data_IF_119364396354
#
_entry.id   IF_119364396354
#
_cell.length_a   1.000
_cell.length_b   1.000
_cell.length_c   1.000
_cell.angle_alpha   90.00
_cell.angle_beta   90.00
_cell.angle_gamma   90.00
#
_symmetry.space_group_name_H-M   'P 1'
#
loop_
_entity.id
_entity.type
_entity.pdbx_description
1 polymer ?
#
# COMPACT_ATOMS: atom_id res chain seq x y z
N UNK A 1 -2.79 -24.01 32.07
CA UNK A 1 -1.90 -23.52 32.36
C UNK A 1 -0.91 -24.53 32.27
N UNK A 2 -0.09 -24.12 31.09
CA UNK A 2 1.11 -24.68 31.05
C UNK A 2 1.89 -23.94 31.16
N UNK A 3 3.05 -23.51 32.51
CA UNK A 3 4.15 -23.20 32.48
C UNK A 3 5.21 -23.96 32.30
N UNK A 4 6.72 -22.83 31.91
CA UNK A 4 7.60 -23.54 31.33
C UNK A 4 8.79 -22.55 32.15
N UNK A 5 10.31 -23.23 32.22
CA UNK A 5 11.61 -22.94 33.11
C UNK A 5 12.50 -22.74 32.34
N UNK A 6 12.81 -21.76 32.43
CA UNK A 6 14.73 -21.30 32.58
C UNK A 6 15.39 -21.63 31.04
N UNK A 7 16.47 -20.98 30.23
CA UNK A 7 16.53 -18.98 30.95
C UNK A 7 17.12 -18.27 29.84
N UNK A 8 16.62 -17.62 30.19
CA UNK A 8 17.06 -16.06 29.48
C UNK A 8 16.57 -15.10 30.15
N UNK A 9 17.29 -13.60 29.98
CA UNK A 9 16.77 -12.54 30.16
C UNK A 9 16.10 -11.76 29.51
N UNK A 10 14.62 -11.24 30.35
CA UNK A 10 13.67 -9.99 28.85
C UNK A 10 13.80 -8.74 29.78
N UNK A 11 14.56 -7.91 28.77
CA UNK A 11 14.57 -6.55 29.02
C UNK A 11 13.23 -5.99 28.87
N UNK A 12 11.99 -6.48 29.63
CA UNK A 12 10.45 -5.53 29.35
C UNK A 12 10.77 -4.51 30.04
N UNK A 13 10.59 -3.16 29.00
CA UNK A 13 10.70 -1.91 29.40
C UNK A 13 10.29 -1.26 28.64
N UNK A 14 9.34 -1.05 27.39
CA UNK A 14 8.93 0.42 27.56
C UNK A 14 7.25 0.97 27.23
N UNK A 15 6.46 0.93 28.42
CA UNK A 15 5.93 1.78 28.63
C UNK A 15 5.90 3.37 28.07
N UNK A 16 4.85 3.25 26.79
CA UNK A 16 5.41 4.95 26.62
C UNK A 16 3.98 5.76 26.86
N UNK A 17 3.57 6.36 27.50
CA UNK A 17 2.64 6.89 27.53
C UNK A 17 1.57 7.07 26.23
N UNK A 18 0.35 5.92 25.96
CA UNK A 18 -0.44 5.84 25.15
C UNK A 18 0.50 5.09 24.13
N UNK A 19 1.31 4.13 24.12
CA UNK A 19 1.30 3.04 22.77
C UNK A 19 1.59 2.07 23.78
N UNK A 20 1.36 0.71 22.58
CA UNK A 20 1.49 -0.56 22.94
C UNK A 20 2.78 -0.98 23.54
N UNK A 21 3.04 -2.04 24.47
CA UNK A 21 4.44 -2.29 24.77
C UNK A 21 4.76 -3.46 24.03
N UNK A 22 6.11 -4.03 23.53
CA UNK A 22 6.85 -4.48 22.72
C UNK A 22 8.29 -5.46 23.28
N UNK A 23 8.26 -6.20 23.03
CA UNK A 23 9.60 -7.05 23.81
C UNK A 23 10.29 -7.54 21.70
N UNK A 24 11.71 -6.84 23.10
CA UNK A 24 12.82 -7.05 22.26
C UNK A 24 13.59 -8.47 22.60
N UNK A 25 14.13 -9.28 21.53
CA UNK A 25 14.79 -10.32 21.55
C UNK A 25 16.36 -9.66 21.06
N UNK A 26 17.00 -10.22 22.03
CA UNK A 26 18.74 -9.48 21.87
C UNK A 26 19.63 -10.78 21.71
N UNK A 27 20.59 -10.74 20.78
CA UNK A 27 21.64 -12.12 20.80
C UNK A 27 22.10 -12.45 22.17
N UNK A 28 22.10 -13.34 23.19
CA UNK A 28 22.63 -13.97 23.88
C UNK A 28 23.89 -14.92 23.76
N UNK A 29 25.31 -14.90 23.26
CA UNK A 29 25.92 -15.93 23.24
C UNK A 29 25.65 -17.59 23.24
N UNK A 30 25.06 -17.61 21.89
CA UNK A 30 24.08 -19.40 22.10
C UNK A 30 22.84 -19.59 22.72
N UNK A 31 21.89 -18.56 23.23
CA UNK A 31 20.67 -18.98 23.91
C UNK A 31 19.21 -18.30 23.22
N UNK A 32 18.11 -18.99 23.64
CA UNK A 32 16.88 -18.83 22.90
C UNK A 32 16.02 -17.41 23.78
N UNK A 33 15.63 -16.78 23.23
CA UNK A 33 14.43 -15.88 24.09
C UNK A 33 13.09 -16.04 25.04
N UNK A 34 13.13 -16.31 26.21
CA UNK A 34 11.98 -16.80 27.03
C UNK A 34 11.05 -15.75 27.35
N UNK A 35 9.69 -15.21 26.58
CA UNK A 35 9.38 -14.64 27.33
C UNK A 35 8.28 -14.96 28.77
N UNK A 36 8.48 -14.44 29.92
CA UNK A 36 7.80 -15.33 31.12
C UNK A 36 6.55 -13.78 31.45
N UNK A 37 5.07 -13.96 31.37
CA UNK A 37 4.26 -13.25 32.10
C UNK A 37 3.76 -14.22 33.37
N UNK A 38 4.05 -13.63 34.17
CA UNK A 38 2.96 -14.40 35.35
C UNK A 38 1.37 -13.96 35.59
N UNK A 39 1.13 -13.49 34.94
CA UNK A 39 -0.36 -13.05 35.47
C UNK A 39 -1.09 -12.36 34.01
N UNK A 40 -2.38 -12.84 33.92
CA UNK A 40 -3.14 -12.29 32.81
C UNK A 40 -3.09 -10.56 33.31
N UNK A 41 -2.03 -10.02 32.34
CA UNK A 41 -2.22 -8.85 32.18
C UNK A 41 -3.34 -8.38 31.11
N UNK A 42 -4.11 -7.35 32.02
CA UNK A 42 -5.40 -6.68 31.57
C UNK A 42 -5.14 -5.96 30.31
N UNK A 43 -4.02 -5.62 30.16
CA UNK A 43 -3.39 -4.66 29.07
C UNK A 43 -2.85 -5.43 27.95
N UNK A 44 -2.53 -4.51 26.82
CA UNK A 44 -2.14 -5.38 25.40
C UNK A 44 -0.97 -5.56 25.50
N UNK A 45 -0.02 -6.25 26.21
CA UNK A 45 1.13 -6.66 26.24
C UNK A 45 1.46 -7.42 25.56
N UNK A 46 2.75 -8.22 24.74
CA UNK A 46 2.84 -9.20 24.31
C UNK A 46 2.20 -10.54 24.61
N UNK A 47 1.85 -11.12 24.07
CA UNK A 47 0.87 -12.26 24.67
C UNK A 47 0.76 -13.84 23.53
N UNK A 48 0.70 -15.03 24.43
CA UNK A 48 0.92 -16.20 23.33
C UNK A 48 -0.04 -16.98 24.12
N UNK A 49 -1.53 -17.51 23.43
CA UNK A 49 -1.87 -18.91 24.04
C UNK A 49 -2.30 -19.28 22.86
N UNK A 50 -2.23 -20.71 23.18
CA UNK A 50 -2.61 -21.79 22.58
C UNK A 50 -1.81 -22.09 20.90
N UNK A 51 -0.54 -21.60 20.96
CA UNK A 51 0.19 -21.42 19.99
C UNK A 51 -0.13 -19.94 19.28
N UNK A 52 -0.55 -19.36 19.21
CA UNK A 52 -1.05 -17.85 18.46
C UNK A 52 -0.36 -16.85 19.82
N UNK A 53 -0.12 -16.27 18.61
CA UNK A 53 1.08 -14.92 19.15
C UNK A 53 -0.52 -13.81 19.01
N UNK A 54 -1.34 -13.59 19.99
CA UNK A 54 -2.50 -12.67 19.99
C UNK A 54 -2.08 -10.77 19.96
N UNK A 55 -0.94 -10.68 21.08
CA UNK A 55 -0.97 -9.52 20.84
C UNK A 55 0.34 -8.61 21.01
N UNK A 56 1.03 -7.90 20.69
CA UNK A 56 1.78 -7.02 21.15
C UNK A 56 2.94 -6.99 19.77
N UNK A 57 3.91 -6.60 19.64
CA UNK A 57 5.29 -6.35 19.05
C UNK A 57 6.36 -7.09 19.61
N UNK A 58 6.92 -8.01 18.45
CA UNK A 58 7.41 -8.95 18.72
C UNK A 58 8.78 -8.38 17.86
N UNK A 59 10.00 -7.94 18.53
CA UNK A 59 10.88 -7.18 17.80
C UNK A 59 12.42 -8.51 17.65
N UNK A 60 12.73 -8.69 16.63
CA UNK A 60 13.94 -10.03 16.88
C UNK A 60 15.20 -9.27 15.91
N UNK A 61 16.02 -9.06 16.63
CA UNK A 61 17.30 -8.07 16.74
C UNK A 61 18.49 -9.60 15.51
N UNK A 62 19.41 -8.85 14.67
CA UNK A 62 20.13 -9.72 14.21
C UNK A 62 21.21 -10.94 15.13
N UNK A 63 20.96 -12.10 14.76
CA UNK A 63 21.43 -13.43 15.52
C UNK A 63 20.59 -13.44 16.73
N UNK A 64 19.34 -13.13 16.88
CA UNK A 64 18.08 -12.99 17.66
C UNK A 64 17.47 -14.44 17.67
N UNK A 65 16.78 -14.90 18.41
CA UNK A 65 16.18 -16.16 18.41
C UNK A 65 15.02 -16.24 18.99
N UNK A 66 13.83 -16.00 18.54
CA UNK A 66 13.00 -15.73 19.38
C UNK A 66 11.94 -17.39 19.65
N UNK A 67 11.95 -17.98 20.64
CA UNK A 67 11.73 -19.32 21.02
C UNK A 67 10.72 -19.75 21.80
N UNK A 68 9.48 -20.38 21.18
CA UNK A 68 8.43 -20.70 22.23
C UNK A 68 9.18 -22.03 23.03
N UNK A 69 8.57 -21.98 24.49
CA UNK A 69 8.99 -22.55 25.58
C UNK A 69 8.07 -24.31 25.67
N UNK A 70 8.77 -24.95 25.66
CA UNK A 70 8.49 -26.34 25.30
C UNK A 70 8.76 -27.08 24.34
N UNK A 71 9.44 -26.31 23.08
CA UNK A 71 9.47 -26.41 21.53
C UNK A 71 8.06 -26.72 20.65
N UNK A 72 7.25 -26.02 21.50
CA UNK A 72 5.85 -26.17 20.58
C UNK A 72 5.76 -24.69 19.63
N UNK A 73 5.51 -25.39 18.32
CA UNK A 73 5.58 -24.85 17.21
C UNK A 73 4.30 -23.13 17.04
N UNK A 74 4.91 -21.90 16.98
CA UNK A 74 3.75 -21.03 16.88
C UNK A 74 3.14 -21.52 15.37
N UNK A 75 1.70 -21.80 15.23
CA UNK A 75 1.39 -21.80 13.83
C UNK A 75 0.45 -20.57 13.50
N UNK A 76 0.47 -19.61 14.14
CA UNK A 76 -0.29 -18.18 13.87
C UNK A 76 0.03 -17.09 14.67
N UNK A 77 0.30 -16.07 13.70
CA UNK A 77 0.47 -14.41 14.40
C UNK A 77 -1.34 -13.97 14.06
N UNK A 78 -1.86 -13.59 15.40
CA UNK A 78 -2.77 -13.31 15.62
C UNK A 78 -3.15 -11.35 14.94
N UNK A 79 -4.47 -11.59 14.80
CA UNK A 79 -4.91 -9.85 14.23
C UNK A 79 -4.17 -8.83 14.42
N UNK A 80 -3.98 -9.23 16.13
CA UNK A 80 -3.13 -7.90 16.81
C UNK A 80 -2.17 -8.41 17.69
N UNK A 81 -1.55 -9.37 16.57
CA UNK A 81 0.12 -9.70 16.89
C UNK A 81 0.72 -8.73 15.34
N UNK A 82 2.22 -8.72 15.86
CA UNK A 82 3.41 -7.84 14.81
C UNK A 82 5.10 -8.96 15.37
N UNK A 83 5.13 -9.42 14.02
CA UNK A 83 6.61 -9.71 13.97
C UNK A 83 7.55 -9.34 13.37
N UNK A 84 8.32 -8.21 13.92
CA UNK A 84 9.78 -7.56 13.02
C UNK A 84 11.03 -8.19 13.45
N UNK A 85 11.68 -8.77 12.23
CA UNK A 85 12.74 -9.48 12.11
C UNK A 85 13.86 -8.68 11.45
N UNK A 86 14.58 -8.54 11.73
CA UNK A 86 15.97 -7.83 11.35
C UNK A 86 17.04 -8.37 11.35
N UNK A 87 17.96 -8.60 10.24
CA UNK A 87 19.28 -8.95 9.76
C UNK A 87 19.34 -10.25 9.95
N UNK A 88 19.77 -11.20 10.46
CA UNK A 88 20.13 -12.50 10.83
C UNK A 88 19.02 -12.95 11.75
N UNK A 89 18.17 -11.94 11.97
CA UNK A 89 17.31 -12.49 13.01
C UNK A 89 16.27 -13.30 12.98
N UNK A 90 16.28 -14.54 13.96
CA UNK A 90 15.28 -15.59 13.46
C UNK A 90 14.14 -15.51 14.28
N UNK A 91 13.04 -16.15 13.82
CA UNK A 91 11.97 -16.46 14.73
C UNK A 91 11.95 -18.62 14.66
N UNK A 92 12.24 -19.31 16.13
CA UNK A 92 13.26 -19.89 16.52
C UNK A 92 11.85 -21.31 16.49
N UNK A 93 12.76 -23.00 15.53
CA UNK A 93 12.09 -24.13 15.47
C UNK A 93 10.98 -23.52 14.12
N UNK A 94 11.50 -22.83 13.58
CA UNK A 94 10.89 -22.99 11.94
C UNK A 94 12.14 -22.54 10.77
N UNK A 95 13.33 -22.93 11.01
CA UNK A 95 13.76 -23.64 9.67
C UNK A 95 12.33 -24.86 8.75
N UNK A 96 11.66 -25.26 9.54
CA UNK A 96 10.75 -26.06 8.69
C UNK A 96 9.99 -26.01 10.14
N UNK A 97 8.59 -24.88 9.75
CA UNK A 97 7.18 -24.87 10.14
C UNK A 97 6.62 -26.50 9.47
N UNK A 98 6.59 -27.48 10.17
CA UNK A 98 6.13 -28.61 9.78
C UNK A 98 4.12 -28.53 9.66
N UNK A 99 4.11 -28.46 8.11
CA UNK A 99 3.19 -28.02 7.78
C UNK A 99 2.78 -26.59 7.85
N UNK A 100 1.73 -26.10 8.47
CA UNK A 100 0.90 -24.54 7.67
C UNK A 100 1.43 -23.42 8.77
N UNK A 101 1.55 -22.54 8.66
CA UNK A 101 1.33 -21.35 9.13
C UNK A 101 0.70 -19.91 8.86
N UNK A 102 -0.22 -19.51 9.90
CA UNK A 102 -0.98 -18.08 9.44
C UNK A 102 -0.95 -16.87 10.11
N UNK A 103 -0.95 -15.53 9.10
CA UNK A 103 -0.26 -14.61 9.94
C UNK A 103 -2.44 -13.82 9.22
N UNK A 104 -2.45 -13.29 10.49
CA UNK A 104 -3.65 -12.30 10.07
C UNK A 104 -3.13 -10.66 10.99
N UNK A 105 -2.30 -11.06 11.43
CA UNK A 105 -1.53 -9.39 12.00
C UNK A 105 -0.68 -8.93 11.00
N UNK A 106 0.71 -8.40 11.76
CA UNK A 106 1.79 -7.84 10.71
C UNK A 106 2.99 -8.85 10.54
N UNK A 107 4.00 -9.24 9.44
CA UNK A 107 4.90 -9.76 9.48
C UNK A 107 5.79 -8.90 8.52
N UNK A 108 7.01 -8.33 9.39
CA UNK A 108 7.76 -7.99 8.82
C UNK A 108 9.49 -8.58 8.78
N UNK A 109 9.95 -8.60 7.62
CA UNK A 109 11.07 -9.20 7.23
C UNK A 109 11.60 -8.04 6.74
N UNK A 110 13.05 -7.85 7.51
CA UNK A 110 14.31 -6.44 6.79
C UNK A 110 15.48 -7.31 6.96
N UNK A 111 16.54 -7.04 6.47
CA UNK A 111 18.20 -7.02 6.27
C UNK A 111 18.40 -8.23 6.47
N UNK A 112 17.71 -8.87 5.36
CA UNK A 112 18.43 -10.49 4.84
C UNK A 112 17.22 -11.67 6.04
N UNK A 113 16.41 -10.87 6.74
CA UNK A 113 15.66 -11.81 7.28
C UNK A 113 14.91 -13.40 6.81
N UNK A 114 15.14 -14.73 7.29
CA UNK A 114 13.92 -15.88 6.81
C UNK A 114 12.85 -15.76 7.78
N UNK A 115 12.23 -16.35 6.94
CA UNK A 115 11.22 -17.09 7.55
C UNK A 115 10.56 -18.35 6.62
N UNK A 116 10.93 -19.59 7.28
CA UNK A 116 10.52 -20.52 6.81
C UNK A 116 9.57 -21.70 6.84
N UNK A 117 8.42 -22.02 5.98
CA UNK A 117 7.09 -22.72 6.16
C UNK A 117 7.86 -24.17 5.30
N UNK A 118 7.07 -25.35 5.90
CA UNK A 118 7.40 -26.71 5.28
C UNK A 118 6.41 -27.11 3.94
N UNK A 119 5.36 -26.66 4.47
CA UNK A 119 3.85 -26.40 3.46
C UNK A 119 3.44 -25.32 2.92
N UNK A 120 2.45 -24.64 3.78
CA UNK A 120 1.54 -23.44 3.28
C UNK A 120 1.31 -22.00 4.07
N UNK A 121 2.38 -21.21 3.98
CA UNK A 121 1.97 -20.08 4.74
C UNK A 121 0.56 -19.19 4.31
N UNK A 122 -0.64 -19.17 4.88
CA UNK A 122 -1.26 -18.69 4.80
C UNK A 122 -1.60 -17.15 5.23
N UNK A 123 -1.55 -15.79 4.52
CA UNK A 123 -1.27 -14.70 4.79
C UNK A 123 -3.00 -14.25 4.83
N UNK A 124 -3.42 -13.25 6.06
CA UNK A 124 -4.92 -12.86 5.63
C UNK A 124 -4.74 -11.07 6.38
N UNK A 125 -2.97 -10.95 7.10
CA UNK A 125 -2.81 -9.45 7.40
C UNK A 125 -2.11 -8.90 6.13
N UNK A 126 -0.98 -8.19 7.42
CA UNK A 126 0.37 -7.41 6.29
C UNK A 126 1.54 -8.56 6.55
N UNK A 127 2.22 -8.79 5.50
CA UNK A 127 3.48 -8.84 5.04
C UNK A 127 4.92 -8.11 4.41
N UNK A 128 5.78 -7.35 4.87
CA UNK A 128 7.00 -6.39 4.35
C UNK A 128 7.67 -7.52 4.13
N UNK A 129 8.42 -7.16 3.33
CA UNK A 129 9.50 -8.21 2.90
C UNK A 129 10.33 -6.72 1.62
N UNK A 130 11.64 -6.64 2.71
CA UNK A 130 12.11 -5.40 2.81
C UNK A 130 13.92 -5.47 2.94
N UNK A 131 14.66 -5.14 2.30
CA UNK A 131 16.60 -5.52 2.11
C UNK A 131 16.51 -6.80 2.07
N UNK A 132 16.22 -7.73 0.97
CA UNK A 132 16.53 -9.25 1.30
C UNK A 132 15.86 -10.02 2.00
N UNK A 133 14.77 -9.22 2.67
CA UNK A 133 13.99 -10.32 3.25
C UNK A 133 13.36 -11.35 2.59
N UNK A 134 13.13 -12.26 3.15
CA UNK A 134 12.72 -13.93 2.55
C UNK A 134 11.65 -14.71 3.26
N UNK A 135 10.53 -15.42 2.62
CA UNK A 135 9.77 -16.00 2.90
C UNK A 135 10.27 -17.31 1.89
N UNK A 136 10.44 -18.76 2.65
CA UNK A 136 10.16 -19.86 2.00
C UNK A 136 9.01 -21.02 2.67
N UNK A 137 8.85 -21.48 1.48
CA UNK A 137 7.15 -22.28 1.80
C UNK A 137 7.34 -22.89 0.38
N UNK A 138 6.42 -24.34 0.80
CA UNK A 138 6.02 -24.91 -0.83
C UNK A 138 5.00 -23.87 -1.78
N UNK A 139 4.30 -23.13 -0.63
CA UNK A 139 2.81 -22.60 -1.08
C UNK A 139 2.66 -21.14 -0.15
N UNK A 140 2.99 -19.65 -0.68
CA UNK A 140 2.21 -18.97 -0.09
C UNK A 140 0.93 -18.33 -0.72
N UNK A 141 0.23 -18.12 0.52
CA UNK A 141 -1.71 -18.08 -0.11
C UNK A 141 -1.94 -16.50 0.78
N UNK A 142 -1.94 -15.78 -0.72
CA UNK A 142 -3.07 -14.74 -0.02
C UNK A 142 -4.02 -14.49 0.02
N UNK A 143 -4.71 -14.07 1.13
CA UNK A 143 -6.72 -14.26 1.36
C UNK A 143 -6.75 -12.62 0.73
N UNK A 144 -8.01 -12.45 0.29
CA UNK A 144 -9.44 -11.16 0.00
C UNK A 144 -8.42 -10.02 0.75
N UNK A 145 -8.48 -10.23 2.12
CA UNK A 145 -8.05 -8.86 2.86
C UNK A 145 -6.91 -8.90 3.60
N UNK A 146 -5.56 -9.60 2.82
CA UNK A 146 -4.05 -9.69 3.24
C UNK A 146 -3.41 -8.96 2.13
N UNK A 147 -2.49 -8.49 2.56
CA UNK A 147 -1.35 -7.51 2.04
C UNK A 147 0.19 -7.91 1.83
N UNK A 148 0.79 -7.92 0.57
CA UNK A 148 2.17 -7.94 0.41
C UNK A 148 3.18 -7.31 -0.16
N UNK A 149 3.91 -6.83 0.84
CA UNK A 149 4.58 -5.82 -0.27
C UNK A 149 5.92 -5.44 0.65
N UNK A 150 7.09 -4.40 0.14
CA UNK A 150 8.09 -4.50 0.64
C UNK A 150 9.11 -3.83 -0.24
N UNK A 151 10.29 -3.44 0.17
CA UNK A 151 11.12 -2.61 -1.17
C UNK A 151 12.12 -3.73 -1.84
N UNK A 152 12.41 -4.82 -1.63
CA UNK A 152 13.14 -5.68 -1.52
C UNK A 152 13.06 -6.95 -1.01
N UNK A 153 12.31 -8.21 -1.87
CA UNK A 153 11.60 -9.18 -1.14
C UNK A 153 12.07 -10.85 -2.24
N UNK A 154 12.05 -11.48 -1.42
CA UNK A 154 11.88 -13.04 -2.19
C UNK A 154 11.04 -14.25 -1.28
N UNK A 155 9.97 -14.79 -2.46
CA UNK A 155 9.06 -15.87 -1.89
C UNK A 155 9.98 -16.91 -2.85
N UNK A 156 10.23 -17.66 -2.15
CA UNK A 156 10.85 -19.25 -2.29
C UNK A 156 9.62 -19.89 -2.34
N UNK A 157 8.83 -20.33 -3.15
CA UNK A 157 7.53 -21.26 -3.44
C UNK A 157 7.06 -20.44 -4.47
N UNK A 158 5.54 -21.49 -4.59
CA UNK A 158 4.66 -20.72 -5.32
C UNK A 158 3.80 -20.06 -4.86
N UNK A 159 2.92 -19.03 -5.45
CA UNK A 159 2.46 -17.75 -4.39
C UNK A 159 0.78 -17.78 -5.15
N UNK A 160 0.24 -18.16 -4.55
CA UNK A 160 -1.42 -17.74 -4.60
C UNK A 160 -1.84 -16.44 -4.70
N UNK A 161 -2.45 -14.99 -5.22
CA UNK A 161 -2.45 -14.26 -4.59
C UNK A 161 -4.40 -13.86 -4.94
N UNK A 162 -4.85 -13.58 -3.27
CA UNK A 162 -5.96 -13.54 -3.73
C UNK A 162 -6.14 -12.35 -2.81
N UNK A 163 -4.99 -11.56 -2.37
CA UNK A 163 -4.84 -9.71 -1.55
C UNK A 163 -4.98 -9.08 -2.33
N UNK A 164 -3.80 -8.24 -2.21
CA UNK A 164 -3.46 -7.24 -2.97
C UNK A 164 -1.71 -7.50 -2.64
N UNK A 165 -0.89 -7.14 -3.44
CA UNK A 165 0.99 -7.56 -3.83
C UNK A 165 1.28 -5.68 -4.18
N UNK A 166 2.16 -5.40 -3.55
CA UNK A 166 1.96 -3.76 -3.31
C UNK A 166 3.97 -4.06 -3.66
N UNK A 167 4.87 -4.91 -4.75
CA UNK A 167 5.79 -4.23 -4.54
C UNK A 167 6.39 -2.47 -3.75
N UNK A 168 7.67 -2.12 -3.10
CA UNK A 168 7.45 -0.92 -2.80
C UNK A 168 7.05 -0.06 -1.39
N UNK A 169 6.13 -0.84 -1.22
CA UNK A 169 4.95 -0.62 0.05
C UNK A 169 5.75 -0.97 1.34
N UNK A 170 6.33 -0.71 2.14
CA UNK A 170 7.13 -1.06 2.95
C UNK A 170 5.88 -1.07 4.66
N UNK A 171 4.89 -0.44 4.13
CA UNK A 171 4.19 0.18 5.18
C UNK A 171 3.01 -0.64 5.25
N UNK A 172 2.05 -0.39 6.47
CA UNK A 172 0.94 -0.83 6.78
C UNK A 172 -0.20 0.59 6.37
N UNK A 173 -0.44 0.83 5.16
CA UNK A 173 -1.32 2.24 4.76
C UNK A 173 -2.10 2.45 5.80
N UNK A 174 -1.97 4.00 5.64
CA UNK A 174 -2.15 5.17 7.06
C UNK A 174 -3.66 5.57 6.00
N UNK A 175 -4.52 5.14 5.08
CA UNK A 175 -5.30 5.61 4.49
C UNK A 175 -7.02 5.83 5.17
N UNK A 176 -6.85 5.21 6.50
CA UNK A 176 -7.83 5.55 7.89
C UNK A 176 -7.43 6.65 8.70
N UNK A 177 -7.17 8.16 8.50
CA UNK A 177 -7.20 9.25 9.45
C UNK A 177 -7.80 9.46 10.78
N UNK A 178 -6.74 9.44 11.55
CA UNK A 178 -6.94 9.71 12.74
C UNK A 178 -6.06 11.11 13.29
N UNK A 179 -6.34 12.27 13.15
CA UNK A 179 -5.54 13.72 13.45
C UNK A 179 -5.53 13.79 15.03
N UNK A 180 -4.46 13.77 16.07
CA UNK A 180 -4.05 14.10 17.17
C UNK A 180 -3.30 14.89 17.29
N UNK A 181 -3.95 16.01 17.36
CA UNK A 181 -3.14 17.33 17.77
C UNK A 181 -1.51 17.41 18.93
N UNK A 182 -0.55 18.29 18.34
CA UNK A 182 0.57 17.79 19.34
C UNK A 182 0.84 19.08 20.07
N UNK A 183 0.68 18.40 21.57
CA UNK A 183 1.74 19.21 22.03
C UNK A 183 2.60 18.71 23.50
N UNK A 184 3.68 18.51 23.55
CA UNK A 184 4.48 19.17 24.63
C UNK A 184 6.03 18.60 25.07
N UNK A 185 7.07 19.33 24.72
CA UNK A 185 8.22 19.12 24.76
C UNK A 185 8.88 18.81 25.73
N UNK A 186 9.95 17.30 25.79
CA UNK A 186 11.24 16.89 26.58
C UNK A 186 11.38 15.78 27.45
N UNK A 187 12.03 15.44 26.61
CA UNK A 187 13.12 14.37 26.86
C UNK A 187 14.26 13.93 25.95
N UNK A 188 15.37 13.69 26.71
CA UNK A 188 16.83 14.30 25.93
C UNK A 188 17.44 12.63 25.86
N UNK A 189 17.22 11.43 25.07
CA UNK A 189 17.37 10.35 25.35
C UNK A 189 17.49 10.21 23.61
N UNK A 190 17.94 8.74 23.23
CA UNK A 190 18.10 7.97 21.97
C UNK A 190 16.68 7.70 22.10
N UNK A 191 15.38 8.08 21.34
CA UNK A 191 14.63 7.67 20.96
C UNK A 191 14.32 6.68 20.03
N UNK A 192 13.37 5.48 20.10
CA UNK A 192 13.16 4.61 19.21
C UNK A 192 11.54 5.02 19.33
N UNK A 193 11.39 5.80 18.56
CA UNK A 193 9.80 6.28 17.92
C UNK A 193 9.08 5.68 17.05
N UNK A 194 8.36 4.77 18.03
CA UNK A 194 7.04 4.46 17.51
C UNK A 194 5.76 5.04 17.56
N UNK A 195 5.82 5.79 16.41
CA UNK A 195 4.78 6.57 15.58
C UNK A 195 3.73 5.68 14.37
N UNK A 196 2.77 6.06 15.33
CA UNK A 196 1.79 6.02 13.92
C UNK A 196 1.23 4.25 14.25
N UNK A 197 0.51 3.39 15.47
CA UNK A 197 -0.28 2.47 14.97
C UNK A 197 -1.78 2.67 15.72
N UNK A 198 -2.13 3.48 14.68
CA UNK A 198 -3.49 3.83 14.98
C UNK A 198 -4.09 2.28 14.88
N UNK A 199 -4.93 1.69 15.46
CA UNK A 199 -5.91 0.83 15.16
C UNK A 199 -7.03 0.92 14.50
N UNK A 200 -7.07 0.36 13.51
CA UNK A 200 -8.72 0.51 12.72
C UNK A 200 -9.65 0.68 13.52
N UNK A 201 -11.14 0.88 13.27
CA UNK A 201 -12.42 0.66 14.03
C UNK A 201 -12.73 -0.48 14.54
N UNK A 202 -11.74 -1.95 13.02
CA UNK A 202 -12.16 -3.43 13.44
C UNK A 202 -11.15 -3.97 14.27
N UNK A 203 -9.55 -2.92 15.03
CA UNK A 203 -8.91 -3.66 15.35
C UNK A 203 -7.53 -4.36 14.66
N UNK A 204 -7.34 -3.61 13.11
CA UNK A 204 -5.96 -3.76 12.33
C UNK A 204 -4.93 -2.87 13.23
N UNK A 205 -3.91 -3.40 12.40
CA UNK A 205 -2.54 -2.31 12.65
C UNK A 205 -2.83 -1.13 11.13
N UNK A 206 -2.27 0.10 10.86
CA UNK A 206 -1.77 1.10 10.60
C UNK A 206 -0.74 1.67 10.91
N UNK A 207 0.20 1.54 9.79
CA UNK A 207 1.39 2.81 9.84
C UNK A 207 2.84 2.17 9.75
N UNK A 208 3.32 3.44 9.38
CA UNK A 208 5.05 2.85 9.20
C UNK A 208 5.97 2.71 10.40
N UNK A 209 7.16 2.17 10.40
CA UNK A 209 8.10 1.66 11.38
C UNK A 209 9.23 2.68 10.86
N UNK A 210 9.68 4.10 11.96
CA UNK A 210 10.80 4.63 11.68
C UNK A 210 11.56 4.37 12.68
N UNK A 211 13.21 3.80 12.68
CA UNK A 211 14.22 4.17 13.36
C UNK A 211 15.23 4.99 12.73
N UNK A 212 15.19 6.23 13.76
CA UNK A 212 16.02 7.67 13.48
C UNK A 212 16.93 7.41 14.50
N UNK A 213 18.20 7.29 14.24
CA UNK A 213 19.46 7.58 15.14
C UNK A 213 19.67 9.31 14.69
N UNK A 214 19.62 10.09 16.25
CA UNK A 214 20.06 11.42 15.95
C UNK A 214 21.29 11.18 17.05
N UNK A 215 22.35 10.56 17.28
CA UNK A 215 23.92 11.94 17.41
C UNK A 215 25.08 10.75 17.88
N UNK A 216 25.92 11.48 16.71
CA UNK A 216 27.37 10.94 16.88
C UNK A 216 28.15 9.24 17.16
N UNK A 217 28.35 8.76 16.34
CA UNK A 217 29.28 7.23 15.97
C UNK A 217 30.34 7.17 17.31
N UNK A 218 30.57 5.94 17.19
CA UNK A 218 31.16 5.37 16.24
C UNK A 218 30.46 3.90 16.36
N UNK A 219 30.40 3.76 15.21
CA UNK A 219 30.19 2.75 13.66
C UNK A 219 30.12 1.12 14.68
N UNK A 220 28.83 0.64 14.49
CA UNK A 220 28.46 -0.07 14.05
C UNK A 220 27.43 -0.27 12.59
N UNK A 221 27.99 -0.27 11.86
CA UNK A 221 27.09 0.54 10.82
C UNK A 221 25.26 -0.32 10.46
N UNK A 222 24.12 0.33 10.77
CA UNK A 222 22.95 0.47 10.46
C UNK A 222 22.30 1.53 9.63
N UNK A 223 22.41 1.36 7.97
CA UNK A 223 22.24 2.47 7.18
C UNK A 223 21.53 3.61 7.26
N UNK A 224 21.92 4.80 7.32
CA UNK A 224 20.31 5.81 7.69
C UNK A 224 19.23 5.27 6.47
N UNK A 225 18.09 5.57 6.92
CA UNK A 225 17.07 5.24 6.82
C UNK A 225 16.96 6.91 6.04
N UNK A 226 16.77 6.95 5.17
CA UNK A 226 16.13 8.32 4.39
C UNK A 226 15.18 7.63 3.32
N UNK A 227 14.19 8.23 3.48
CA UNK A 227 13.17 8.17 2.93
C UNK A 227 12.57 6.69 3.23
N UNK A 228 11.78 6.44 4.40
CA UNK A 228 10.21 5.65 4.09
C UNK A 228 9.49 6.82 3.25
N UNK A 229 9.71 6.87 1.80
CA UNK A 229 8.58 7.19 1.33
C UNK A 229 7.75 5.92 1.39
N UNK A 230 6.32 6.52 1.04
CA UNK A 230 5.60 5.17 1.12
C UNK A 230 5.06 5.60 -0.50
N UNK A 231 5.73 5.88 -1.20
CA UNK A 231 6.10 5.49 -2.83
C UNK A 231 7.56 4.69 -2.90
N UNK A 232 8.12 4.42 -2.16
CA UNK A 232 9.59 3.35 -2.09
C UNK A 232 9.24 2.44 -3.41
N UNK A 233 10.41 2.72 -4.66
CA UNK A 233 10.24 1.56 -5.31
C UNK A 233 11.00 0.30 -5.12
N UNK A 234 10.19 -0.50 -5.32
CA UNK A 234 10.66 -1.63 -4.68
C UNK A 234 10.46 -3.36 -5.38
N UNK A 235 10.69 -4.19 -5.23
CA UNK A 235 10.82 -5.88 -6.13
C UNK A 235 10.44 -7.08 -5.18
N UNK A 236 9.63 -7.51 -5.81
CA UNK A 236 9.47 -8.84 -5.30
C UNK A 236 9.50 -9.80 -5.97
N UNK A 237 10.35 -11.02 -5.56
CA UNK A 237 11.21 -11.85 -6.09
C UNK A 237 10.12 -13.45 -5.72
N UNK A 238 9.75 -13.86 -6.44
CA UNK A 238 8.89 -15.29 -6.61
C UNK A 238 9.88 -16.39 -6.97
N UNK A 239 10.33 -17.14 -6.61
CA UNK A 239 10.57 -18.40 -7.16
C UNK A 239 10.48 -19.57 -7.53
N UNK A 240 9.07 -19.54 -7.89
CA UNK A 240 8.12 -20.36 -7.81
C UNK A 240 6.83 -20.05 -9.02
N UNK A 241 5.95 -20.77 -9.01
CA UNK A 241 4.65 -19.96 -10.14
C UNK A 241 3.96 -19.34 -9.47
N UNK A 242 3.03 -18.04 -10.14
CA UNK A 242 2.35 -17.32 -9.51
C UNK A 242 1.02 -17.28 -9.99
N UNK A 243 0.22 -17.55 -9.24
CA UNK A 243 -1.55 -17.30 -9.85
C UNK A 243 -2.06 -15.94 -8.71
N UNK A 244 -2.53 -15.04 -9.52
CA UNK A 244 -3.29 -14.23 -9.07
C UNK A 244 -5.36 -14.47 -9.36
N UNK A 245 -5.66 -14.63 -8.60
CA UNK A 245 -7.20 -15.04 -8.16
C UNK A 245 -7.87 -14.06 -8.86
N UNK A 246 -8.91 -14.11 -8.73
CA UNK A 246 -10.45 -13.26 -9.32
C UNK A 246 -10.58 -11.63 -8.47
N UNK A 247 -10.13 -12.10 -6.92
CA UNK A 247 -9.78 -10.91 -5.93
C UNK A 247 -8.39 -10.77 -5.51
N UNK A 248 -7.66 -11.21 -6.97
CA UNK A 248 -5.98 -10.42 -6.49
C UNK A 248 -5.83 -9.72 -7.04
N UNK A 249 -4.75 -8.44 -6.62
CA UNK A 249 -4.65 -7.20 -6.88
C UNK A 249 -3.45 -7.32 -6.78
N UNK A 250 -2.71 -6.47 -8.17
CA UNK A 250 -1.41 -6.50 -8.44
C UNK A 250 -1.26 -4.74 -8.62
N UNK A 251 -0.48 -4.11 -7.58
CA UNK A 251 -0.44 -2.32 -7.90
C UNK A 251 1.00 -2.28 -7.81
N UNK A 252 1.27 -1.57 -8.49
CA UNK A 252 3.04 -0.84 -8.94
C UNK A 252 2.63 0.73 -9.66
N UNK A 253 3.90 0.65 -8.89
CA UNK A 253 4.19 1.81 -9.44
C UNK A 253 4.94 2.28 -10.92
N UNK A 254 4.81 3.62 -11.48
CA UNK A 254 5.94 3.34 -12.81
C UNK A 254 6.33 4.82 -12.83
N UNK A 255 7.79 4.61 -12.25
CA UNK A 255 8.63 6.27 -12.61
C UNK A 255 9.58 5.81 -13.32
N UNK A 256 10.59 6.82 -13.79
CA UNK A 256 11.73 6.81 -14.66
C UNK A 256 11.53 5.60 -15.95
N UNK A 257 12.78 5.34 -16.54
CA UNK A 257 13.37 4.33 -17.72
C UNK A 257 13.95 3.54 -17.39
N UNK A 258 14.63 3.39 -15.83
CA UNK A 258 15.07 1.98 -15.42
C UNK A 258 14.41 1.45 -14.52
N UNK A 259 14.29 -0.16 -14.81
CA UNK A 259 13.32 -0.92 -14.14
C UNK A 259 13.88 -0.71 -12.50
N UNK A 260 14.91 -0.27 -11.80
CA UNK A 260 15.38 0.15 -10.75
C UNK A 260 14.20 1.34 -10.67
N UNK A 261 13.97 2.15 -11.50
CA UNK A 261 12.82 3.34 -10.71
C UNK A 261 11.06 2.97 -10.72
N UNK A 262 11.17 2.01 -11.12
CA UNK A 262 9.50 1.35 -11.31
C UNK A 262 9.62 -0.02 -10.09
N UNK A 263 8.25 -0.25 -9.90
CA UNK A 263 8.08 -1.74 -8.99
C UNK A 263 7.87 -2.46 -9.83
N UNK A 264 8.61 -3.89 -9.50
CA UNK A 264 8.96 -4.88 -10.15
C UNK A 264 8.37 -5.83 -9.23
N UNK A 265 7.52 -7.31 -9.91
CA UNK A 265 7.02 -8.33 -9.84
C UNK A 265 8.43 -9.32 -10.58
N UNK A 266 9.06 -10.00 -10.18
CA UNK A 266 9.53 -11.01 -10.85
C UNK A 266 9.21 -12.29 -10.28
N UNK A 267 9.14 -13.04 -11.38
CA UNK A 267 8.17 -14.23 -11.36
C UNK A 267 9.32 -14.97 -12.07
N UNK A 268 10.09 -16.25 -11.19
CA UNK A 268 10.88 -16.88 -12.05
C UNK A 268 10.29 -18.26 -12.48
N UNK A 269 8.70 -18.50 -12.26
CA UNK A 269 8.16 -19.65 -12.78
C UNK A 269 6.70 -19.12 -13.87
N UNK A 270 5.82 -19.77 -13.68
CA UNK A 270 4.51 -19.72 -14.40
C UNK A 270 3.74 -18.77 -14.05
N UNK A 271 3.56 -17.55 -14.48
CA UNK A 271 2.49 -16.45 -14.10
C UNK A 271 1.01 -16.77 -15.16
N UNK A 272 0.01 -16.92 -13.82
CA UNK A 272 -1.11 -17.56 -14.54
C UNK A 272 -2.38 -15.75 -13.77
N UNK A 273 -2.29 -15.40 -14.67
CA UNK A 273 -2.86 -13.82 -14.45
C UNK A 273 -4.12 -14.04 -14.19
N UNK A 274 -5.37 -12.97 -13.58
CA UNK A 274 -6.58 -12.86 -13.13
C UNK A 274 -6.63 -11.89 -12.37
N UNK A 275 -7.82 -11.19 -11.99
CA UNK A 275 -8.39 -10.18 -10.89
C UNK A 275 -7.55 -8.95 -11.51
N UNK A 276 -7.36 -8.32 -10.64
CA UNK A 276 -6.95 -6.33 -11.18
C UNK A 276 -5.49 -6.15 -11.46
N UNK A 277 -5.00 -5.88 -12.22
CA UNK A 277 -3.76 -4.98 -12.09
C UNK A 277 -3.73 -3.52 -11.98
N UNK A 278 -3.05 -2.91 -11.00
CA UNK A 278 -3.56 -1.42 -10.39
C UNK A 278 -1.82 -0.73 -11.22
N UNK A 279 -2.04 0.44 -11.88
CA UNK A 279 -1.01 1.19 -12.46
C UNK A 279 -0.49 2.56 -12.02
N UNK A 280 0.03 3.09 -11.10
CA UNK A 280 0.43 4.02 -10.69
C UNK A 280 1.15 4.98 -11.73
N UNK A 281 1.40 5.89 -11.05
CA UNK A 281 2.37 6.89 -11.56
C UNK A 281 3.39 7.05 -10.11
N UNK A 282 4.55 6.69 -10.14
CA UNK A 282 5.33 7.23 -9.08
C UNK A 282 5.37 8.93 -9.06
N UNK A 283 5.66 9.39 -7.83
CA UNK A 283 5.67 10.45 -7.44
C UNK A 283 4.51 11.63 -7.80
N UNK A 284 3.34 10.88 -7.80
CA UNK A 284 2.35 11.42 -8.80
C UNK A 284 2.59 12.35 -9.88
N UNK A 285 3.53 11.90 -10.31
CA UNK A 285 3.59 13.05 -11.84
C UNK A 285 4.01 11.89 -13.08
N UNK A 286 3.10 11.87 -13.58
CA UNK A 286 2.48 11.16 -15.12
C UNK A 286 3.92 11.30 -15.84
N UNK A 287 4.08 9.96 -16.64
CA UNK A 287 5.74 10.14 -17.43
C UNK A 287 4.77 10.22 -19.15
N UNK A 288 6.34 10.95 -19.22
CA UNK A 288 5.98 11.16 -20.92
C UNK A 288 5.15 10.39 -21.70
N UNK A 289 5.11 10.76 -22.40
CA UNK A 289 3.91 9.96 -23.38
C UNK A 289 5.00 9.33 -23.93
N UNK A 290 4.72 8.12 -24.41
CA UNK A 290 5.49 7.13 -25.46
C UNK A 290 6.49 6.65 -24.52
N UNK A 291 6.83 6.54 -22.99
CA UNK A 291 7.88 6.01 -21.85
C UNK A 291 7.28 4.62 -21.93
N UNK A 292 8.24 3.96 -22.02
CA UNK A 292 7.63 2.30 -21.90
C UNK A 292 8.56 1.66 -20.84
N UNK A 293 7.61 0.96 -19.70
CA UNK A 293 8.10 0.13 -18.37
C UNK A 293 8.23 -1.12 -18.87
N UNK A 294 8.68 -1.96 -17.56
CA UNK A 294 8.47 -3.62 -17.66
C UNK A 294 8.51 -3.94 -16.54
N UNK A 295 7.42 -3.89 -15.69
CA UNK A 295 7.33 -4.06 -14.29
C UNK A 295 7.08 -5.40 -13.89
N UNK A 296 6.51 -6.10 -14.62
CA UNK A 296 6.23 -7.88 -14.48
C UNK A 296 7.46 -8.90 -15.38
N UNK A 297 7.81 -9.31 -14.86
CA UNK A 297 8.73 -10.53 -15.96
C UNK A 297 8.01 -11.94 -15.65
N UNK A 298 8.23 -13.00 -16.12
CA UNK A 298 7.86 -14.67 -15.79
C UNK A 298 8.62 -15.34 -16.89
N UNK A 299 8.82 -16.48 -16.57
CA UNK A 299 9.33 -17.54 -17.44
C UNK A 299 8.12 -18.15 -18.15
N UNK A 300 7.21 -18.12 -17.69
CA UNK A 300 5.64 -17.79 -18.66
C UNK A 300 3.99 -16.84 -18.29
N UNK A 301 3.71 -16.80 -19.30
CA UNK A 301 2.60 -16.11 -18.84
C UNK A 301 1.45 -16.77 -19.34
N UNK A 302 0.31 -16.91 -18.80
CA UNK A 302 -0.86 -17.28 -19.16
C UNK A 302 -1.99 -16.33 -18.75
N UNK A 303 -3.16 -16.44 -19.57
CA UNK A 303 -3.96 -15.61 -19.29
C UNK A 303 -3.50 -13.99 -19.31
N UNK A 304 -4.77 -13.18 -18.30
CA UNK A 304 -4.76 -11.68 -18.47
C UNK A 304 -5.56 -11.47 -17.32
N UNK A 305 -5.09 -9.95 -17.04
CA UNK A 305 -6.01 -9.19 -15.94
C UNK A 305 -7.21 -9.10 -16.14
N UNK A 306 -8.14 -9.56 -15.41
CA UNK A 306 -9.74 -9.30 -15.49
C UNK A 306 -10.24 -7.88 -15.85
N UNK A 307 -9.38 -6.90 -15.03
CA UNK A 307 -9.32 -5.13 -14.87
C UNK A 307 -7.95 -4.78 -14.91
N UNK A 308 -7.68 -3.68 -15.69
CA UNK A 308 -6.20 -2.95 -15.81
C UNK A 308 -7.37 -1.31 -15.14
N UNK A 309 -6.51 -0.86 -13.62
CA UNK A 309 -6.72 0.10 -13.23
C UNK A 309 -5.60 1.44 -13.70
N UNK A 310 -5.64 2.75 -13.44
CA UNK A 310 -4.71 3.71 -13.49
C UNK A 310 -5.29 4.78 -12.71
N UNK A 311 -4.40 4.57 -11.28
CA UNK A 311 -4.27 5.56 -9.96
C UNK A 311 -3.53 6.90 -10.99
N UNK A 312 -4.70 7.90 -11.22
CA UNK A 312 -4.20 8.97 -11.90
C UNK A 312 -5.11 9.90 -10.98
N UNK A 313 -4.58 10.84 -11.39
CA UNK A 313 -5.06 12.38 -10.90
C UNK A 313 -5.65 13.33 -11.92
N UNK A 314 -5.38 12.79 -13.37
CA UNK A 314 -6.57 13.13 -14.57
C UNK A 314 -6.96 11.87 -15.00
N UNK A 315 -7.93 12.18 -15.60
CA UNK A 315 -9.08 10.96 -16.52
C UNK A 315 -8.65 10.46 -18.25
N UNK A 316 -7.05 11.16 -19.01
CA UNK A 316 -6.99 10.91 -20.05
C UNK A 316 -5.63 10.25 -19.83
N UNK A 317 -4.76 10.05 -18.31
CA UNK A 317 -3.20 9.64 -18.80
C UNK A 317 -4.10 8.63 -18.74
N UNK A 318 -2.89 7.20 -18.89
CA UNK A 318 -3.22 5.86 -19.07
C UNK A 318 -2.00 4.69 -19.48
N UNK A 319 -1.80 4.02 -18.88
CA UNK A 319 -0.46 3.29 -19.67
C UNK A 319 -1.54 1.89 -21.09
N UNK A 320 -0.67 2.03 -21.54
CA UNK A 320 -0.79 0.99 -22.65
C UNK A 320 -0.32 0.11 -22.05
N UNK A 321 -1.29 -1.16 -21.67
CA UNK A 321 -0.29 -2.20 -21.37
C UNK A 321 -0.73 -3.51 -22.46
N UNK A 322 0.50 -4.39 -22.55
CA UNK A 322 0.68 -5.12 -23.61
C UNK A 322 1.55 -6.27 -22.62
N UNK A 323 0.67 -7.42 -22.78
CA UNK A 323 1.40 -8.62 -22.41
C UNK A 323 2.43 -9.45 -24.02
N UNK A 324 3.41 -10.06 -23.22
CA UNK A 324 4.38 -11.41 -24.07
C UNK A 324 3.93 -12.59 -23.27
N UNK A 325 4.99 -13.84 -23.85
CA UNK A 325 5.01 -14.57 -23.72
C UNK A 325 5.49 -14.87 -22.15
N UNK A 326 6.36 -13.78 -21.71
CA UNK A 326 7.67 -13.57 -20.42
C UNK A 326 7.16 -12.21 -19.74
N UNK A 327 6.37 -11.76 -20.08
CA UNK A 327 6.59 -10.19 -19.32
C UNK A 327 5.56 -9.28 -19.68
N UNK A 328 5.31 -8.01 -18.91
CA UNK A 328 3.90 -7.42 -19.37
C UNK A 328 5.32 -5.85 -19.64
N UNK A 329 4.80 -5.02 -20.67
CA UNK A 329 5.21 -3.68 -20.77
C UNK A 329 4.11 -2.62 -21.11
N UNK A 330 4.23 -1.57 -20.01
CA UNK A 330 3.55 -0.72 -20.13
C UNK A 330 3.79 0.33 -20.24
N UNK A 331 3.25 1.34 -21.17
CA UNK A 331 3.02 2.28 -21.83
C UNK A 331 2.79 3.39 -21.91
N UNK A 332 2.85 5.45 -21.15
CA UNK A 332 2.39 6.09 -20.91
C UNK A 332 1.80 6.99 -22.14
N UNK A 333 0.67 7.10 -22.38
CA UNK A 333 -0.23 8.12 -23.30
C UNK A 333 -1.10 8.75 -22.71
N UNK A 334 -0.98 9.36 -23.45
CA UNK A 334 -2.50 10.85 -23.45
C UNK A 334 -3.51 10.03 -23.83
N UNK A 335 -4.64 10.20 -23.40
CA UNK A 335 -5.81 9.77 -24.61
C UNK A 335 -5.92 10.92 -25.45
N UNK A 336 -6.40 10.72 -27.19
CA UNK A 336 -6.65 11.85 -27.73
C UNK A 336 -8.01 11.07 -28.03
N UNK A 337 -9.47 11.48 -27.24
CA UNK A 337 -10.79 11.47 -27.34
C UNK A 337 -11.51 12.70 -27.53
N UNK A 338 -12.11 12.93 -28.49
CA UNK A 338 -12.85 14.30 -28.67
C UNK A 338 -14.66 14.53 -28.18
N UNK A 339 -14.94 13.47 -27.77
CA UNK A 339 -16.32 13.22 -27.28
C UNK A 339 -16.56 12.13 -25.64
N UNK A 340 -17.73 12.57 -25.84
CA UNK A 340 -18.03 11.64 -24.18
C UNK A 340 -17.64 10.08 -24.65
N UNK A 341 -18.69 9.59 -25.68
CA UNK A 341 -18.64 8.58 -26.49
C UNK A 341 -17.50 8.02 -26.25
N UNK A 342 -16.13 8.65 -27.45
CA UNK A 342 -14.85 7.71 -26.99
C UNK A 342 -14.43 8.19 -25.99
N UNK A 343 -14.38 8.89 -25.01
CA UNK A 343 -13.93 8.96 -24.07
C UNK A 343 -14.59 7.30 -23.46
N UNK A 344 -15.70 7.47 -23.29
CA UNK A 344 -16.32 6.07 -22.52
C UNK A 344 -16.01 4.66 -22.78
N UNK A 345 -15.42 4.80 -24.44
CA UNK A 345 -15.04 3.69 -24.66
C UNK A 345 -13.59 3.03 -24.46
N UNK A 346 -12.77 4.19 -24.27
CA UNK A 346 -11.74 4.26 -23.65
C UNK A 346 -11.40 3.81 -22.17
N UNK A 347 -12.04 4.53 -21.40
CA UNK A 347 -11.90 4.35 -20.21
C UNK A 347 -12.97 3.04 -19.31
N UNK A 348 -13.99 2.49 -20.19
CA UNK A 348 -14.69 1.45 -19.43
C UNK A 348 -14.30 0.34 -20.14
N UNK A 349 -14.77 -0.59 -19.64
CA UNK A 349 -14.74 -2.14 -20.44
C UNK A 349 -15.77 -2.41 -21.17
N UNK A 350 -15.77 -3.21 -21.99
CA UNK A 350 -16.73 -3.83 -22.77
C UNK A 350 -18.20 -4.14 -21.68
N UNK A 351 -17.59 -4.56 -20.64
CA UNK A 351 -18.92 -5.18 -19.48
C UNK A 351 -19.08 -3.82 -18.82
N UNK A 352 -18.25 -2.73 -18.05
CA UNK A 352 -19.05 -1.82 -17.78
C UNK A 352 -19.40 -0.43 -18.74
N UNK A 353 -19.30 -1.24 -20.17
CA UNK A 353 -20.16 0.37 -20.99
C UNK A 353 -21.66 -0.22 -21.19
N UNK A 354 -21.90 -1.68 -21.03
CA UNK A 354 -23.00 -2.60 -21.27
C UNK A 354 -24.34 -2.09 -19.89
N UNK A 355 -23.88 -1.44 -18.31
CA UNK A 355 -23.57 -0.87 -17.55
C UNK A 355 -23.87 0.26 -17.08
N UNK A 356 -25.85 1.66 -17.74
CA UNK A 356 -25.78 2.81 -17.65
C UNK A 356 -25.43 2.93 -16.51
N UNK A 357 -25.37 2.35 -15.34
CA UNK A 357 -25.68 2.84 -14.06
C UNK A 357 -24.04 3.38 -13.24
N UNK A 358 -23.38 2.28 -14.48
CA UNK A 358 -21.69 2.79 -13.91
C UNK A 358 -20.96 3.59 -15.58
N UNK A 359 -21.41 3.62 -16.46
CA UNK A 359 -20.61 3.80 -17.61
C UNK A 359 -21.63 4.92 -18.23
N UNK A 360 -22.67 5.49 -17.63
CA UNK A 360 -23.49 7.02 -18.07
C UNK A 360 -23.30 8.04 -18.06
N UNK A 361 -24.21 8.89 -18.78
CA UNK A 361 -23.69 10.32 -18.43
C UNK A 361 -23.58 11.11 -16.82
N UNK A 362 -25.04 10.49 -15.81
CA UNK A 362 -24.82 10.56 -14.83
C UNK A 362 -24.89 9.90 -13.84
N UNK A 363 -24.00 8.34 -14.15
CA UNK A 363 -23.31 7.66 -13.10
C UNK A 363 -22.19 8.19 -12.24
N UNK A 364 -22.00 8.17 -11.33
CA UNK A 364 -20.88 8.09 -10.13
C UNK A 364 -20.36 6.89 -10.06
N UNK A 365 -19.77 6.21 -10.32
CA UNK A 365 -19.41 4.62 -10.07
C UNK A 365 -18.17 4.72 -8.85
N UNK A 366 -17.31 6.06 -8.54
CA UNK A 366 -16.68 5.85 -7.36
C UNK A 366 -17.24 6.92 -6.24
N UNK A 367 -18.35 7.28 -6.47
CA UNK A 367 -19.25 8.01 -5.53
C UNK A 367 -18.86 9.14 -4.82
N UNK A 368 -18.02 9.79 -5.68
CA UNK A 368 -17.47 11.21 -5.12
C UNK A 368 -18.19 12.24 -5.19
N UNK A 369 -19.29 12.19 -6.23
CA UNK A 369 -20.17 13.24 -5.94
C UNK A 369 -20.57 13.64 -7.68
N UNK A 370 -19.01 12.91 -8.48
CA UNK A 370 -18.80 13.94 -9.72
C UNK A 370 -19.30 12.55 -10.46
N UNK A 371 -20.50 13.52 -11.29
CA UNK A 371 -21.20 12.49 -12.78
C UNK A 371 -19.55 11.85 -14.11
N UNK A 372 -19.93 11.28 -14.37
CA UNK A 372 -19.04 10.37 -15.43
C UNK A 372 -18.71 11.79 -17.00
N UNK A 373 -19.91 12.48 -16.90
CA UNK A 373 -20.23 13.81 -18.19
C UNK A 373 -19.16 14.72 -17.44
N UNK A 374 -18.70 15.35 -16.25
CA UNK A 374 -18.00 16.20 -15.57
C UNK A 374 -16.40 15.74 -15.09
N UNK A 375 -16.70 14.07 -15.12
CA UNK A 375 -15.60 13.71 -14.76
C UNK A 375 -14.54 13.53 -16.59
N UNK A 376 -15.68 13.87 -17.42
CA UNK A 376 -14.76 13.74 -18.91
C UNK A 376 -14.62 15.23 -19.38
N UNK A 377 -15.40 16.26 -18.72
CA UNK A 377 -14.97 17.23 -19.22
C UNK A 377 -14.16 18.09 -18.12
N UNK A 378 -14.02 17.68 -17.22
CA UNK A 378 -12.70 18.41 -16.01
C UNK A 378 -11.55 17.60 -16.55
N UNK A 379 -11.32 16.70 -17.25
CA UNK A 379 -10.26 15.77 -17.34
C UNK A 379 -10.03 15.02 -15.89
N UNK A 380 -10.70 14.18 -15.11
CA UNK A 380 -11.51 13.70 -14.12
C UNK A 380 -11.10 12.44 -14.13
N UNK A 381 -11.04 11.24 -13.13
CA UNK A 381 -10.51 9.95 -13.30
C UNK A 381 -12.01 9.11 -12.68
N UNK A 382 -13.57 8.73 -13.56
CA UNK A 382 -14.39 8.06 -12.74
C UNK A 382 -14.30 7.27 -11.99
N UNK A 383 -13.05 6.43 -11.66
CA UNK A 383 -12.78 5.25 -11.00
C UNK A 383 -12.12 5.45 -9.48
N UNK A 384 -11.48 6.83 -9.55
CA UNK A 384 -11.02 7.51 -8.24
C UNK A 384 -11.73 8.32 -7.59
N UNK A 385 -11.87 8.13 -6.58
CA UNK A 385 -12.48 9.74 -5.10
C UNK A 385 -11.77 10.52 -5.65
N UNK A 386 -12.06 11.70 -6.17
CA UNK A 386 -11.23 12.43 -6.14
C UNK A 386 -12.18 13.93 -5.64
N UNK A 387 -11.45 15.02 -5.12
CA UNK A 387 -12.36 15.98 -4.71
C UNK A 387 -12.19 17.20 -5.74
N UNK A 388 -13.41 18.04 -5.70
CA UNK A 388 -13.64 18.80 -6.89
C UNK A 388 -12.87 19.61 -7.03
N UNK A 389 -12.39 19.60 -8.53
CA UNK A 389 -11.24 20.57 -8.37
C UNK A 389 -11.68 21.93 -9.31
N UNK A 390 -12.74 22.29 -8.59
CA UNK A 390 -13.27 23.40 -8.49
C UNK A 390 -13.02 24.31 -7.74
N UNK A 391 -12.04 25.61 -8.14
CA UNK A 391 -12.19 26.81 -7.36
C UNK A 391 -12.63 28.08 -7.60
N UNK A 392 -13.48 29.10 -6.40
CA UNK A 392 -13.79 30.25 -6.65
C UNK A 392 -13.56 31.14 -5.58
N UNK A 393 -12.98 32.13 -6.63
CA UNK A 393 -12.33 33.60 -5.87
C UNK A 393 -13.71 35.03 -6.42
N UNK A 394 -14.32 35.36 -4.84
CA UNK A 394 -14.89 36.22 -5.59
C UNK A 394 -14.23 37.58 -4.86
N UNK A 395 -14.58 38.82 -5.62
CA UNK A 395 -14.48 40.08 -5.20
C UNK A 395 -14.85 40.69 -4.85
N UNK A 396 -15.26 41.86 -3.73
CA UNK A 396 -16.29 42.63 -3.44
C UNK A 396 -16.08 44.03 -3.44
N UNK A 397 -17.21 44.75 -3.90
CA UNK A 397 -16.69 46.34 -4.22
C UNK A 397 -16.71 47.17 -2.41
N UNK A 398 -16.14 48.22 -2.42
CA UNK A 398 -16.12 48.61 -1.20
C UNK A 398 -17.74 48.97 -0.43
N UNK A 399 -18.72 48.60 -1.10
CA UNK A 399 -20.53 48.82 -0.39
C UNK A 399 -20.41 47.00 0.29
N UNK A 400 -19.51 46.17 -0.15
CA UNK A 400 -20.11 44.70 0.37
C UNK A 400 -20.46 43.90 -0.72
N UNK A 401 -20.92 44.64 -1.73
CA UNK A 401 -21.54 43.39 -3.06
C UNK A 401 -20.30 43.09 -4.01
N UNK A 402 -20.69 41.74 -4.71
CA UNK A 402 -19.01 41.31 -5.70
C UNK A 402 -19.77 42.09 -6.41
N UNK A 403 -18.07 42.27 -7.03
CA UNK A 403 -17.88 43.37 -8.15
C UNK A 403 -17.34 41.99 -9.07
N UNK A 404 -16.61 41.00 -9.11
CA UNK A 404 -16.23 40.20 -9.94
C UNK A 404 -15.97 39.06 -9.35
N UNK A 405 -16.40 37.59 -9.97
CA UNK A 405 -16.18 36.35 -9.75
C UNK A 405 -15.24 35.37 -10.99
N UNK A 406 -14.42 34.96 -10.08
CA UNK A 406 -13.40 34.10 -10.70
C UNK A 406 -13.64 32.77 -10.80
N UNK A 407 -13.66 31.53 -11.36
CA UNK A 407 -14.09 30.15 -11.39
C UNK A 407 -12.99 29.93 -12.41
N UNK A 408 -12.16 28.92 -11.16
CA UNK A 408 -10.70 28.31 -12.13
C UNK A 408 -10.93 26.54 -11.92
N UNK A 409 -11.26 26.12 -12.92
CA UNK A 409 -11.55 24.68 -13.25
C UNK A 409 -10.13 24.02 -13.95
N UNK A 410 -10.09 22.77 -14.27
CA UNK A 410 -9.74 21.79 -15.05
C UNK A 410 -10.23 21.83 -16.07
N UNK A 411 -9.67 21.95 -17.58
CA UNK A 411 -10.47 21.72 -18.79
C UNK A 411 -10.12 20.55 -19.06
N UNK A 412 -10.80 19.12 -19.63
CA UNK A 412 -10.41 18.35 -21.24
C UNK A 412 -9.94 19.32 -22.13
N UNK A 413 -8.52 18.99 -22.49
CA UNK A 413 -8.36 19.32 -23.70
C UNK A 413 -8.75 18.88 -24.84
N UNK A 414 -9.38 19.46 -26.44
CA UNK A 414 -9.89 18.89 -27.55
C UNK A 414 -11.38 18.35 -27.44
N UNK A 415 -11.94 18.52 -26.64
CA UNK A 415 -13.47 18.59 -26.18
C UNK A 415 -14.24 18.95 -27.34
N UNK A 416 -15.15 18.38 -27.88
CA UNK A 416 -16.16 18.80 -29.14
C UNK A 416 -17.51 18.86 -29.60
N UNK A 417 -17.95 18.34 -28.05
CA UNK A 417 -19.77 17.92 -27.50
C UNK A 417 -19.96 18.34 -26.19
N UNK A 418 -18.87 19.29 -25.42
CA UNK A 418 -19.14 20.10 -24.37
C UNK A 418 -19.17 20.90 -24.40
N UNK A 419 -20.45 22.30 -23.95
CA UNK A 419 -20.21 23.65 -23.85
C UNK A 419 -20.43 23.98 -22.13
N UNK A 420 -19.51 25.02 -21.46
CA UNK A 420 -19.80 25.37 -20.20
C UNK A 420 -20.27 26.80 -20.84
N UNK A 421 -20.84 27.08 -19.56
CA UNK A 421 -22.14 28.43 -19.40
C UNK A 421 -22.27 28.76 -17.94
N UNK A 422 -21.30 29.35 -17.44
CA UNK A 422 -21.77 30.36 -16.49
C UNK A 422 -22.84 30.75 -15.64
N UNK A 423 -23.86 30.24 -14.73
CA UNK A 423 -24.91 30.79 -14.34
C UNK A 423 -25.00 31.30 -12.99
N UNK A 424 -25.93 32.52 -12.62
CA UNK A 424 -25.68 32.59 -11.03
C UNK A 424 -27.13 32.60 -10.56
N UNK A 425 -27.62 32.49 -9.40
CA UNK A 425 -29.00 32.42 -8.59
C UNK A 425 -29.38 33.60 -7.76
N UNK A 426 -30.35 34.02 -7.08
CA UNK A 426 -30.44 34.40 -5.91
C UNK A 426 -31.32 33.77 -5.16
N UNK A 427 -32.06 32.81 -5.58
CA UNK A 427 -32.71 31.79 -4.85
C UNK A 427 -32.46 30.44 -4.55
N UNK A 428 -31.66 29.93 -5.20
CA UNK A 428 -30.75 28.44 -5.62
C UNK A 428 -31.91 27.79 -6.30
N UNK A 429 -33.09 28.21 -6.99
CA UNK A 429 -33.61 27.30 -7.96
C UNK A 429 -33.93 28.18 -8.84
N UNK A 430 -34.01 29.61 -9.16
CA UNK A 430 -34.15 29.81 -10.77
C UNK A 430 -33.00 30.71 -11.07
N UNK A 431 -32.04 30.04 -12.57
CA UNK A 431 -30.45 30.08 -12.84
C UNK A 431 -30.59 31.10 -14.19
N UNK A 432 -29.94 32.25 -14.17
CA UNK A 432 -29.59 32.73 -15.05
C UNK A 432 -28.23 32.78 -15.70
N UNK A 433 -28.13 32.93 -16.73
CA UNK A 433 -26.91 32.84 -17.66
C UNK A 433 -26.13 34.38 -17.19
N UNK A 434 -24.51 34.15 -17.14
CA UNK A 434 -23.74 35.12 -17.18
C UNK A 434 -23.08 34.82 -18.96
N UNK A 435 -23.79 36.21 -18.99
CA UNK A 435 -22.92 36.68 -20.59
C UNK A 435 -21.54 37.86 -20.36
N UNK A 436 -20.47 36.56 -20.39
CA UNK A 436 -19.37 37.05 -19.95
C UNK A 436 -18.31 38.31 -21.03
N UNK A 437 -17.87 39.04 -20.68
CA UNK A 437 -16.66 39.78 -21.01
C UNK A 437 -15.33 38.19 -21.22
N UNK A 438 -15.18 37.60 -21.99
CA UNK A 438 -13.95 36.85 -21.57
C UNK A 438 -12.68 36.92 -21.58
N UNK A 439 -12.20 37.03 -20.42
CA UNK A 439 -10.43 36.72 -20.52
C UNK A 439 -10.11 35.48 -20.77
N UNK A 440 -9.82 34.70 -21.76
CA UNK A 440 -9.10 33.94 -21.28
C UNK A 440 -7.70 33.73 -21.35
N UNK A 441 -6.97 33.69 -19.69
CA UNK A 441 -5.75 33.27 -19.39
C UNK A 441 -5.62 31.66 -19.65
N UNK A 442 -5.47 31.14 -21.11
CA UNK A 442 -5.09 29.55 -21.15
C UNK A 442 -3.38 29.99 -20.47
N UNK A 443 -3.15 29.19 -19.48
CA UNK A 443 -2.04 29.20 -18.81
C UNK A 443 -1.24 27.61 -19.09
N UNK A 444 -0.11 27.86 -20.45
CA UNK A 444 0.39 26.36 -20.90
C UNK A 444 1.07 25.59 -19.38
N UNK A 445 0.77 24.54 -19.61
CA UNK A 445 1.07 23.36 -18.50
C UNK A 445 2.38 22.77 -18.84
#
# INVERSE_FOLDING_TARGET
MQGVSSLGTVENYVQFSGKRPALVVRPFSSASVEARFTSQSTSESPFISDNELIYGVWLVEPDGMLQLNGGATISKIGSKGAILLWGSGKLNNLPNVVGNFANNGALILSGNAQFTVSETFSNGGFVGLNEGGSIQAQRYEGNPSSRLGGNQGTINGSVENGGKIEPGDSAVDDSDPVTIPASYPGDSGPVLSLSGFPEDPNGKFSGAFMASDSADSPSVGMLPLNQVDEDSIGVITINGDYTQTETGVLALDLGGTNPEESDQLIVNGTATLGGTLILLSHDEVFPVNGTAFSPFTASAIVGQFDVISYGMASGRQIFNVALTDTGLTASAMTLNVSTFAEWREAIFSVVEQTDEAVSGLLADPDGDGLANLLEYALDGNPKVVTQPMVDSLFEYNQSGGVESVTVDFPRANGMTDVQFSLEYSTDLDSWIPLTSQEQHTEQPG
#
